data_IF_374774793912
#
_entry.id   IF_374774793912
#
_cell.length_a   1.000
_cell.length_b   1.000
_cell.length_c   1.000
_cell.angle_alpha   90.00
_cell.angle_beta   90.00
_cell.angle_gamma   90.00
#
_symmetry.space_group_name_H-M   'P 1'
#
loop_
_entity.id
_entity.type
_entity.pdbx_description
1 polymer ?
#
# COMPACT_ATOMS: atom_id res chain seq x y z
N UNK A 1 19.95 15.86 3.57
CA UNK A 1 19.46 15.15 2.46
C UNK A 1 17.80 15.20 2.49
N UNK A 2 17.26 15.75 1.32
CA UNK A 2 15.93 15.65 1.48
C UNK A 2 15.12 14.90 1.93
N UNK A 3 14.65 14.07 2.88
CA UNK A 3 13.54 13.23 3.43
C UNK A 3 12.28 13.49 2.65
N UNK A 4 11.77 12.01 2.34
CA UNK A 4 10.58 12.13 1.95
C UNK A 4 9.63 12.90 3.02
N UNK A 5 9.37 13.03 4.16
CA UNK A 5 8.58 13.93 4.75
C UNK A 5 9.13 14.91 5.10
N UNK A 6 10.52 15.70 4.76
CA UNK A 6 10.40 17.14 3.82
C UNK A 6 9.72 17.63 2.81
N UNK A 7 9.50 16.30 1.78
CA UNK A 7 8.66 17.37 0.92
C UNK A 7 6.91 16.70 1.12
N UNK A 8 6.89 16.05 1.91
CA UNK A 8 5.45 15.80 2.68
C UNK A 8 5.08 17.19 3.21
N UNK A 9 5.93 17.38 4.22
CA UNK A 9 5.84 18.72 4.48
C UNK A 9 4.94 20.24 3.71
N UNK A 10 6.56 20.04 2.93
CA UNK A 10 6.91 21.16 1.77
C UNK A 10 5.13 21.40 0.94
N UNK A 11 5.18 20.11 0.51
CA UNK A 11 3.69 20.16 -0.05
C UNK A 11 2.01 20.39 0.77
N UNK A 12 2.23 20.17 1.69
CA UNK A 12 1.45 20.37 2.85
C UNK A 12 1.12 22.06 3.06
N UNK A 13 2.60 22.72 3.14
CA UNK A 13 2.58 24.21 3.57
C UNK A 13 2.22 24.92 1.90
N UNK A 14 2.10 24.48 0.87
CA UNK A 14 1.96 24.75 -0.48
C UNK A 14 0.29 24.51 -0.64
N UNK A 15 0.03 23.45 0.47
CA UNK A 15 -1.65 22.92 0.11
C UNK A 15 -2.34 24.06 0.84
N UNK A 16 -2.03 24.73 1.70
CA UNK A 16 -2.54 25.47 2.96
C UNK A 16 -3.07 24.39 3.66
N UNK A 17 -1.82 23.38 4.01
CA UNK A 17 -2.59 22.56 5.69
C UNK A 17 -2.97 21.42 5.01
N UNK A 18 -4.21 21.41 3.62
CA UNK A 18 -5.05 20.69 3.34
C UNK A 18 -4.04 19.18 2.92
N UNK A 19 -4.53 18.07 2.10
CA UNK A 19 -3.99 16.82 2.13
C UNK A 19 -4.17 16.77 0.42
N UNK A 20 -4.79 17.68 0.08
CA UNK A 20 -5.32 17.40 -1.56
C UNK A 20 -4.07 18.91 -2.64
N UNK A 21 -3.97 18.57 -3.69
CA UNK A 21 -3.28 19.54 -4.16
C UNK A 21 -4.47 19.78 -5.50
N UNK A 22 -4.62 20.74 -5.99
CA UNK A 22 -5.58 21.79 -6.92
C UNK A 22 -4.41 21.91 -8.15
N UNK A 23 -4.81 22.10 -9.09
CA UNK A 23 -4.46 22.44 -10.81
C UNK A 23 -3.49 23.45 -10.43
N UNK A 24 -3.93 24.42 -9.44
CA UNK A 24 -3.15 25.56 -9.68
C UNK A 24 -1.87 25.63 -8.57
N UNK A 25 -1.90 24.58 -8.15
CA UNK A 25 -0.72 24.16 -6.81
C UNK A 25 0.19 23.10 -7.54
N UNK A 26 -0.31 22.13 -8.74
CA UNK A 26 0.71 21.48 -9.85
C UNK A 26 0.94 22.13 -10.24
N UNK A 27 0.34 23.52 -11.10
CA UNK A 27 1.25 24.45 -11.77
C UNK A 27 2.33 25.47 -11.55
N UNK A 28 2.32 25.28 -9.57
CA UNK A 28 3.68 25.96 -9.19
C UNK A 28 4.57 24.87 -9.11
N UNK A 29 4.18 23.82 -9.25
CA UNK A 29 5.24 22.33 -8.78
C UNK A 29 6.08 22.50 -9.90
N UNK A 30 5.14 21.91 -11.28
CA UNK A 30 5.87 21.67 -12.12
C UNK A 30 5.84 22.56 -13.35
N UNK A 31 5.40 23.91 -12.93
CA UNK A 31 5.35 24.62 -14.42
C UNK A 31 4.51 24.17 -15.35
N UNK A 32 3.49 23.66 -14.96
CA UNK A 32 2.78 23.25 -16.01
C UNK A 32 1.65 23.86 -16.29
N UNK A 33 1.26 24.85 -17.60
CA UNK A 33 0.01 25.58 -17.72
C UNK A 33 -1.26 24.64 -17.23
N UNK A 34 -2.67 25.37 -17.34
CA UNK A 34 -3.41 24.03 -17.25
C UNK A 34 -4.16 23.71 -18.26
N UNK A 35 -3.64 24.66 -19.20
CA UNK A 35 -4.53 23.56 -20.50
C UNK A 35 -3.51 22.67 -20.77
N UNK A 36 -1.98 22.61 -20.29
CA UNK A 36 -1.17 21.50 -20.35
C UNK A 36 -1.38 20.06 -19.52
N UNK A 37 -2.09 20.41 -18.05
CA UNK A 37 -2.68 19.61 -17.33
C UNK A 37 -3.88 18.83 -17.83
N UNK A 38 -4.57 19.77 -18.36
CA UNK A 38 -6.32 19.06 -18.88
C UNK A 38 -5.52 17.63 -20.35
N UNK A 39 -4.67 18.74 -20.79
CA UNK A 39 -4.38 17.80 -22.12
C UNK A 39 -3.47 16.50 -21.49
N UNK A 40 -2.97 16.52 -20.65
CA UNK A 40 -1.83 15.11 -19.79
C UNK A 40 -2.91 14.02 -19.47
N UNK A 41 -4.30 14.78 -18.66
CA UNK A 41 -5.61 13.54 -18.16
C UNK A 41 -6.23 13.28 -19.21
N UNK A 42 -6.06 13.44 -19.77
CA UNK A 42 -7.09 13.30 -21.40
C UNK A 42 -6.54 11.90 -21.87
N UNK A 43 -5.25 12.39 -22.47
CA UNK A 43 -4.11 11.47 -22.85
C UNK A 43 -3.94 10.25 -22.28
N UNK A 44 -4.05 10.53 -20.53
CA UNK A 44 -3.57 9.42 -19.66
C UNK A 44 -1.96 9.58 -19.32
N UNK A 45 -1.84 10.66 -19.61
CA UNK A 45 0.03 10.51 -19.78
C UNK A 45 0.67 11.50 -18.55
N UNK A 46 -0.38 11.47 -17.01
CA UNK A 46 -0.43 12.22 -16.25
C UNK A 46 0.73 11.31 -15.36
N UNK A 47 1.39 11.56 -14.50
CA UNK A 47 2.45 10.28 -14.15
C UNK A 47 2.12 10.53 -12.65
N UNK A 48 0.94 10.43 -12.00
CA UNK A 48 0.27 10.15 -10.64
C UNK A 48 -1.24 10.43 -10.58
N UNK A 49 -2.03 9.65 -9.75
CA UNK A 49 -3.48 9.53 -10.08
C UNK A 49 -4.14 10.68 -9.53
N UNK A 50 -5.57 11.22 -10.06
CA UNK A 50 -6.11 12.26 -10.37
C UNK A 50 -7.26 11.47 -9.84
N UNK A 51 -8.04 12.74 -9.51
CA UNK A 51 -9.69 12.77 -8.72
C UNK A 51 -10.71 13.93 -9.17
N UNK A 52 -11.15 13.88 -10.20
CA UNK A 52 -12.23 14.93 -10.61
C UNK A 52 -13.09 15.35 -9.30
N UNK A 53 -13.41 15.90 -8.82
CA UNK A 53 -14.46 16.28 -7.58
C UNK A 53 -14.97 17.86 -8.37
N UNK A 54 -16.25 17.50 -9.20
CA UNK A 54 -17.25 18.69 -9.41
C UNK A 54 -16.96 18.97 -11.18
N UNK A 55 -16.16 20.19 -11.03
CA UNK A 55 -15.16 20.83 -11.95
C UNK A 55 -13.52 21.03 -11.39
N UNK A 56 -13.07 20.69 -10.63
CA UNK A 56 -11.90 21.00 -10.02
C UNK A 56 -11.44 18.86 -9.93
N UNK A 57 -9.47 19.37 -10.47
CA UNK A 57 -9.41 17.99 -10.48
C UNK A 57 -8.28 18.04 -9.19
N UNK A 58 -7.88 16.97 -8.20
CA UNK A 58 -7.20 16.51 -7.29
C UNK A 58 -6.26 15.44 -7.49
N UNK A 59 -5.23 16.17 -6.70
CA UNK A 59 -4.13 14.68 -6.24
C UNK A 59 -3.67 15.28 -5.17
N UNK A 60 -3.68 13.40 -4.27
CA UNK A 60 -3.20 13.45 -3.10
C UNK A 60 -1.89 14.09 -2.90
N UNK A 61 -1.33 14.76 -1.65
CA UNK A 61 0.13 14.85 -1.57
C UNK A 61 1.00 13.41 -1.57
N UNK A 62 0.62 12.74 -1.09
CA UNK A 62 1.50 11.54 -1.17
C UNK A 62 1.99 10.81 -2.47
N UNK A 63 0.88 10.93 -3.61
CA UNK A 63 1.20 10.41 -4.63
C UNK A 63 2.02 11.30 -5.51
N UNK A 64 1.71 12.31 -5.01
CA UNK A 64 2.42 13.71 -5.44
C UNK A 64 4.19 13.50 -5.63
N UNK A 65 4.36 13.33 -3.66
CA UNK A 65 5.22 13.23 -3.19
C UNK A 65 5.97 11.75 -3.46
N UNK A 66 5.14 10.81 -3.34
CA UNK A 66 5.86 9.47 -4.42
C UNK A 66 6.35 9.74 -6.00
N UNK A 67 5.93 10.30 -6.72
CA UNK A 67 6.27 10.85 -7.69
C UNK A 67 7.69 11.31 -8.17
N UNK A 68 7.88 12.93 -6.94
CA UNK A 68 9.10 13.29 -6.97
C UNK A 68 9.97 12.51 -6.08
N UNK A 69 9.53 11.58 -5.43
CA UNK A 69 10.80 10.77 -4.76
C UNK A 69 11.44 9.64 -5.74
N UNK A 70 9.92 8.97 -6.31
CA UNK A 70 10.37 7.63 -7.08
C UNK A 70 10.56 7.25 -7.91
N UNK A 71 10.09 8.67 -9.02
CA UNK A 71 9.58 8.61 -10.37
C UNK A 71 8.75 8.59 -10.95
N UNK A 72 8.41 8.14 -12.16
CA UNK A 72 6.71 8.03 -13.50
C UNK A 72 6.25 6.51 -12.49
N UNK A 73 5.66 6.27 -11.16
CA UNK A 73 5.31 4.94 -11.28
C UNK A 73 3.86 5.23 -12.03
N UNK A 74 3.95 4.82 -13.15
CA UNK A 74 2.96 4.36 -14.14
C UNK A 74 1.95 3.11 -13.20
N UNK A 75 1.07 3.54 -12.01
CA UNK A 75 0.78 3.01 -11.57
C UNK A 75 -0.84 2.43 -12.86
N UNK A 76 -1.19 1.38 -13.60
CA UNK A 76 -2.52 1.28 -14.87
C UNK A 76 -3.73 0.88 -13.96
N UNK A 77 -3.68 2.05 -13.36
CA UNK A 77 -5.46 1.63 -12.39
C UNK A 77 -6.00 2.43 -12.74
N UNK A 78 -5.88 4.13 -14.09
CA UNK A 78 -7.00 4.29 -14.49
C UNK A 78 -6.77 4.03 -16.23
N UNK A 79 -6.43 3.21 -16.45
CA UNK A 79 -6.61 2.44 -18.03
C UNK A 79 -7.73 1.71 -17.45
N UNK A 80 -8.51 1.60 -16.30
CA UNK A 80 -10.15 0.76 -16.19
C UNK A 80 -11.27 1.54 -16.30
N UNK A 81 -11.21 2.65 -15.62
CA UNK A 81 -12.53 3.33 -15.87
C UNK A 81 -12.14 4.11 -17.01
N UNK A 82 -11.49 4.66 -18.14
CA UNK A 82 -11.23 4.74 -19.45
C UNK A 82 -11.73 4.15 -20.40
N UNK A 83 -11.39 2.78 -20.11
CA UNK A 83 -11.49 1.51 -21.02
C UNK A 83 -12.98 1.29 -21.27
N UNK A 84 -13.72 1.22 -20.22
CA UNK A 84 -14.70 0.99 -20.16
C UNK A 84 -16.16 2.12 -21.19
N UNK A 85 -15.05 2.76 -21.26
CA UNK A 85 -16.22 4.34 -21.86
C UNK A 85 -16.33 4.14 -23.45
N UNK A 86 -15.13 3.40 -24.08
CA UNK A 86 -14.82 2.82 -25.47
C UNK A 86 -15.19 1.38 -25.61
N UNK A 87 -15.69 0.90 -24.90
CA UNK A 87 -16.16 -0.55 -25.67
C UNK A 87 -17.77 -0.73 -25.88
N UNK A 88 -17.78 -0.58 -27.40
CA UNK A 88 -18.78 -0.43 -27.35
C UNK A 88 -19.53 -1.82 -27.83
N UNK A 89 -21.09 -1.75 -27.27
CA UNK A 89 -21.57 -2.78 -26.96
C UNK A 89 -21.29 -3.94 -27.57
N UNK A 90 -20.68 -4.81 -27.44
CA UNK A 90 -20.73 -5.61 -28.31
C UNK A 90 -21.85 -7.29 -28.16
N UNK A 91 -22.70 -6.76 -29.53
CA UNK A 91 -23.96 -7.18 -29.62
C UNK A 91 -24.06 -8.82 -28.93
N UNK A 92 -24.85 -8.61 -27.54
CA UNK A 92 -25.27 -10.14 -27.29
C UNK A 92 -25.79 -11.14 -28.45
N UNK A 93 -24.76 -11.80 -28.91
CA UNK A 93 -24.98 -13.04 -29.58
C UNK A 93 -26.08 -13.79 -29.03
N UNK A 94 -27.47 -13.85 -29.38
CA UNK A 94 -28.28 -14.70 -28.85
C UNK A 94 -28.53 -15.72 -29.26
N UNK A 95 -27.33 -16.48 -28.44
CA UNK A 95 -27.12 -17.92 -28.30
C UNK A 95 -27.67 -18.43 -27.26
N UNK A 96 -29.05 -18.71 -27.27
CA UNK A 96 -29.61 -19.32 -26.34
C UNK A 96 -29.25 -20.61 -26.16
N UNK A 97 -28.62 -21.03 -25.05
CA UNK A 97 -28.08 -22.13 -24.50
C UNK A 97 -27.69 -21.85 -23.04
N UNK A 98 -29.15 -22.48 -22.48
CA UNK A 98 -29.15 -22.62 -21.42
C UNK A 98 -28.17 -23.35 -20.41
N UNK A 99 -26.87 -23.11 -20.72
CA UNK A 99 -25.78 -23.23 -19.44
C UNK A 99 -25.45 -22.98 -18.28
N UNK A 100 -25.57 -23.99 -17.47
CA UNK A 100 -25.54 -23.86 -16.34
C UNK A 100 -24.22 -22.67 -15.92
N UNK A 101 -24.67 -21.40 -15.22
CA UNK A 101 -23.17 -20.86 -15.12
C UNK A 101 -22.66 -21.34 -13.80
N UNK A 102 -21.36 -22.22 -14.26
CA UNK A 102 -20.87 -22.66 -12.75
C UNK A 102 -19.66 -21.10 -12.04
N UNK A 103 -19.06 -20.56 -13.18
CA UNK A 103 -18.47 -19.70 -12.84
C UNK A 103 -18.51 -19.42 -11.27
N UNK A 104 -19.36 -19.29 -10.90
CA UNK A 104 -19.31 -19.02 -8.68
C UNK A 104 -18.72 -19.91 -8.10
N UNK A 105 -18.61 -21.39 -8.66
CA UNK A 105 -17.61 -22.33 -8.15
C UNK A 105 -16.51 -22.03 -8.30
N UNK A 106 -15.83 -21.42 -9.30
CA UNK A 106 -14.59 -20.97 -9.78
C UNK A 106 -14.12 -19.28 -8.39
N UNK A 107 -14.80 -19.20 -8.04
CA UNK A 107 -14.98 -18.08 -7.50
C UNK A 107 -15.20 -18.57 -6.10
N UNK A 108 -15.73 -19.54 -5.88
CA UNK A 108 -15.24 -20.10 -4.30
C UNK A 108 -13.99 -21.13 -4.03
N UNK A 109 -13.65 -21.57 -4.99
CA UNK A 109 -12.53 -22.36 -4.92
C UNK A 109 -11.68 -21.39 -4.54
N UNK A 110 -11.50 -20.63 -5.65
CA UNK A 110 -10.24 -19.13 -5.58
C UNK A 110 -9.99 -18.34 -4.10
N UNK A 111 -11.14 -18.40 -3.87
CA UNK A 111 -12.08 -17.72 -2.41
C UNK A 111 -10.93 -18.64 -0.90
N UNK A 112 -11.33 -19.68 -1.28
CA UNK A 112 -10.81 -20.87 -0.21
C UNK A 112 -9.29 -21.52 -0.35
N UNK A 113 -8.96 -20.82 -1.66
CA UNK A 113 -7.75 -21.12 -1.98
C UNK A 113 -6.93 -19.83 -1.09
N UNK A 114 -7.54 -18.63 -0.95
CA UNK A 114 -6.71 -17.19 -0.48
C UNK A 114 -7.25 -17.68 1.03
N UNK A 115 -8.18 -17.64 1.31
CA UNK A 115 -8.59 -18.02 3.19
C UNK A 115 -7.41 -19.12 4.20
N UNK A 116 -6.94 -19.79 3.06
CA UNK A 116 -6.61 -21.34 3.43
C UNK A 116 -4.66 -20.97 3.65
N UNK A 117 -4.43 -20.31 2.36
CA UNK A 117 -3.34 -19.76 2.34
C UNK A 117 -3.01 -18.36 3.62
N UNK A 118 -3.80 -17.60 3.82
CA UNK A 118 -4.04 -16.81 5.46
C UNK A 118 -3.65 -17.59 6.43
N UNK A 119 -4.41 -18.65 6.47
CA UNK A 119 -4.89 -19.07 7.87
C UNK A 119 -3.24 -20.11 7.95
N UNK A 120 -2.79 -20.52 6.78
CA UNK A 120 -0.98 -20.93 6.90
C UNK A 120 -0.26 -19.70 7.73
N UNK A 121 -0.73 -19.06 6.43
CA UNK A 121 0.45 -17.53 7.19
C UNK A 121 0.19 -17.30 9.06
N UNK A 122 -0.79 -17.55 9.37
CA UNK A 122 -1.38 -16.80 11.06
C UNK A 122 -0.66 -18.06 11.55
N UNK A 123 -0.73 -19.51 11.05
CA UNK A 123 -0.15 -20.40 11.79
C UNK A 123 1.36 -20.22 11.72
N UNK A 124 1.93 -19.59 10.79
CA UNK A 124 3.35 -19.71 10.99
C UNK A 124 3.69 -18.60 11.83
N UNK A 125 3.09 -17.09 11.88
CA UNK A 125 3.35 -15.84 13.10
C UNK A 125 2.98 -16.68 14.08
N UNK A 126 2.20 -17.84 14.32
CA UNK A 126 2.11 -18.15 15.85
C UNK A 126 2.90 -18.89 16.20
N UNK A 127 3.43 -19.79 15.41
CA UNK A 127 5.00 -20.61 15.96
C UNK A 127 5.82 -19.72 16.18
N UNK A 128 6.34 -18.76 15.25
CA UNK A 128 7.33 -17.47 15.34
C UNK A 128 7.50 -16.82 16.77
N UNK A 129 5.86 -16.04 17.25
CA UNK A 129 6.11 -16.24 18.20
C UNK A 129 6.44 -17.01 19.64
N UNK A 130 5.56 -17.94 19.88
CA UNK A 130 6.25 -18.84 20.54
C UNK A 130 7.49 -18.88 20.67
N UNK A 131 8.04 -19.63 19.40
CA UNK A 131 9.30 -19.35 19.41
C UNK A 131 10.35 -18.28 20.04
N UNK A 132 9.93 -16.97 19.77
CA UNK A 132 10.62 -15.68 19.97
C UNK A 132 10.16 -15.73 21.85
N UNK A 133 9.30 -15.79 22.58
CA UNK A 133 8.65 -15.83 23.74
C UNK A 133 10.05 -16.81 24.38
N UNK A 134 9.89 -18.38 23.64
CA UNK A 134 10.69 -19.11 24.30
C UNK A 134 12.40 -18.35 24.60
N UNK A 135 12.85 -18.34 23.78
CA UNK A 135 14.10 -17.63 23.08
C UNK A 135 14.18 -16.49 24.72
N UNK A 136 13.31 -15.86 24.32
CA UNK A 136 13.63 -14.66 25.60
C UNK A 136 12.84 -15.10 26.88
N UNK A 137 12.25 -16.13 27.48
CA UNK A 137 12.12 -17.13 28.79
C UNK A 137 13.66 -17.47 29.12
N UNK A 138 14.03 -17.97 27.91
CA UNK A 138 15.24 -18.61 27.71
C UNK A 138 16.71 -17.88 28.40
N UNK A 139 16.73 -16.71 27.61
CA UNK A 139 17.50 -15.79 28.10
C UNK A 139 17.20 -14.97 29.82
N UNK A 140 16.21 -15.24 30.34
CA UNK A 140 15.75 -15.18 31.31
C UNK A 140 16.50 -15.94 32.52
N UNK A 141 16.21 -16.95 32.01
CA UNK A 141 16.37 -18.46 32.99
C UNK A 141 18.42 -18.14 33.24
N UNK A 142 18.58 -18.21 31.96
CA UNK A 142 20.08 -18.32 32.17
C UNK A 142 20.52 -16.90 32.71
N UNK A 143 20.48 -15.87 32.83
CA UNK A 143 20.77 -14.69 33.19
C UNK A 143 20.35 -14.96 35.00
N UNK A 144 19.37 -15.38 35.49
CA UNK A 144 18.94 -16.11 36.75
C UNK A 144 20.13 -16.93 37.49
N UNK A 145 20.05 -17.79 36.29
CA UNK A 145 21.21 -19.18 36.42
C UNK A 145 22.40 -18.50 37.07
N UNK A 146 23.24 -17.82 36.01
CA UNK A 146 24.88 -17.21 36.19
C UNK A 146 24.80 -16.66 37.85
N UNK A 147 23.59 -15.30 37.94
CA UNK A 147 23.44 -14.82 39.66
C UNK A 147 23.42 -15.83 40.31
N UNK A 148 22.69 -16.81 40.41
CA UNK A 148 23.19 -18.01 41.44
C UNK A 148 24.60 -18.37 42.10
N UNK A 149 24.63 -18.97 40.73
CA UNK A 149 26.14 -19.62 40.99
C UNK A 149 27.12 -18.43 41.52
N UNK A 150 27.18 -16.90 41.34
CA UNK A 150 28.33 -15.96 41.93
C UNK A 150 27.97 -16.32 43.33
N UNK A 151 26.63 -16.06 43.30
CA UNK A 151 26.14 -16.34 45.00
C UNK A 151 26.88 -17.36 45.80
N UNK A 152 26.74 -18.82 45.01
CA UNK A 152 27.05 -19.67 45.70
C UNK A 152 28.87 -20.01 45.75
N UNK A 153 29.51 -19.42 44.87
CA UNK A 153 30.83 -19.41 45.23
C UNK A 153 31.79 -18.56 46.53
N UNK A 154 30.99 -17.27 46.17
CA UNK A 154 30.78 -15.91 47.85
C UNK A 154 30.81 -16.88 48.82
N UNK A 155 29.60 -17.75 49.12
CA UNK A 155 29.61 -18.54 50.00
C UNK A 155 30.37 -19.60 50.18
N UNK A 156 31.03 -20.60 49.43
CA UNK A 156 31.92 -21.59 49.35
C UNK A 156 33.22 -21.15 50.19
N UNK A 157 33.88 -19.88 50.03
CA UNK A 157 34.98 -18.99 50.17
C UNK A 157 35.14 -18.65 51.23
N UNK A 158 34.24 -18.87 52.18
CA UNK A 158 33.72 -18.45 53.77
C UNK A 158 34.13 -19.10 54.65
N UNK A 159 34.36 -20.45 54.57
CA UNK A 159 34.63 -21.72 55.68
C UNK A 159 35.82 -21.83 55.42
#
# INVERSE_FOLDING_TARGET
MRTYEDTVTYLRALADGRELLNTKHLTILFGWSVRAQTRKRETGTLPFPFRQIGRLYFSTIYDVANFIFYGSQNTPKQAIEDQTSKLKPVAKGSRSTNADDFSHLFTFATFLERVTKEAAFLNRLQQGLEEYQREERKYDLTGKLIDKEEVKDKGRKRI
#
